data_IF_519418052120
#
_entry.id   IF_519418052120
#
_cell.length_a   1.000
_cell.length_b   1.000
_cell.length_c   1.000
_cell.angle_alpha   90.00
_cell.angle_beta   90.00
_cell.angle_gamma   90.00
#
_symmetry.space_group_name_H-M   'P 1'
#
loop_
_entity.id
_entity.type
_entity.pdbx_description
1 polymer ?
#
# COMPACT_ATOMS: atom_id res chain seq x y z
N UNK A 1 -6.23 -3.29 5.48
CA UNK A 1 -6.67 -4.36 6.80
C UNK A 1 -7.24 -5.70 5.82
N UNK A 2 -6.86 -6.86 5.91
CA UNK A 2 -7.33 -8.04 4.82
C UNK A 2 -6.97 -8.85 5.98
N UNK A 3 -8.25 -9.21 6.12
CA UNK A 3 -8.61 -10.78 6.89
C UNK A 3 -9.05 -12.07 7.00
N UNK A 4 -8.79 -12.90 7.48
CA UNK A 4 -8.83 -14.22 6.84
C UNK A 4 -9.99 -14.70 8.21
N UNK A 5 -10.98 -15.14 8.17
CA UNK A 5 -12.25 -15.87 9.04
C UNK A 5 -10.76 -17.46 9.37
N UNK A 6 -11.30 -17.72 10.93
CA UNK A 6 -10.54 -18.35 11.22
C UNK A 6 -12.09 -19.62 12.11
N UNK A 7 -12.30 -20.28 12.57
CA UNK A 7 -12.94 -21.16 13.12
C UNK A 7 -12.60 -20.62 14.58
N UNK A 8 -12.28 -19.98 15.53
CA UNK A 8 -12.22 -18.75 16.81
C UNK A 8 -12.11 -17.51 16.65
N UNK A 9 -11.68 -17.07 15.05
CA UNK A 9 -11.82 -15.60 15.05
C UNK A 9 -11.34 -15.34 13.93
N UNK A 10 -10.60 -13.77 13.59
CA UNK A 10 -9.84 -13.58 12.46
C UNK A 10 -8.87 -13.35 12.62
N UNK A 11 -7.72 -13.16 11.51
CA UNK A 11 -6.61 -13.52 11.78
C UNK A 11 -6.14 -11.78 10.63
N UNK A 12 -5.48 -10.86 11.47
CA UNK A 12 -5.03 -10.03 10.43
C UNK A 12 -4.46 -10.14 9.87
N UNK A 13 -4.02 -10.34 8.67
CA UNK A 13 -3.07 -10.22 7.41
C UNK A 13 -2.65 -9.05 7.39
N UNK A 14 -1.26 -8.23 7.69
CA UNK A 14 -0.66 -7.11 7.49
C UNK A 14 0.04 -7.33 6.62
N UNK A 15 -0.65 -7.29 5.19
CA UNK A 15 -0.08 -7.06 3.54
C UNK A 15 0.36 -5.81 3.47
N UNK A 16 1.51 -5.75 3.08
CA UNK A 16 2.27 -4.40 1.86
C UNK A 16 1.24 -4.19 0.74
N UNK A 17 -0.42 -4.55 0.13
CA UNK A 17 -0.54 -4.91 -0.82
C UNK A 17 -0.76 -3.22 -0.95
N UNK A 18 -1.09 -2.33 0.01
CA UNK A 18 -1.26 -0.81 -0.23
C UNK A 18 0.21 -0.28 -0.95
N UNK A 19 1.78 -0.53 -0.10
CA UNK A 19 2.72 0.13 -0.62
C UNK A 19 3.30 -0.72 -2.30
N UNK A 20 2.43 -2.06 -2.49
CA UNK A 20 2.85 -2.65 -3.72
C UNK A 20 1.54 -2.06 -5.01
N UNK A 21 0.50 -1.55 -4.22
CA UNK A 21 -0.37 -1.25 -5.09
C UNK A 21 0.59 0.31 -6.03
N UNK A 22 0.00 0.76 -4.54
CA UNK A 22 1.32 2.75 -5.21
C UNK A 22 2.82 2.19 -5.65
N UNK A 23 3.42 1.33 -6.02
CA UNK A 23 4.22 1.00 -6.52
C UNK A 23 4.24 0.59 -8.04
N UNK A 24 3.13 0.29 -8.34
CA UNK A 24 2.43 -0.43 -9.77
C UNK A 24 2.17 0.86 -9.97
N UNK A 25 1.05 1.85 -9.04
CA UNK A 25 0.86 3.15 -10.06
C UNK A 25 1.55 4.16 -10.03
N UNK A 26 3.06 4.01 -9.40
CA UNK A 26 4.30 5.01 -9.85
C UNK A 26 5.01 4.54 -10.82
N UNK A 27 4.85 3.26 -11.36
CA UNK A 27 5.63 2.52 -12.31
C UNK A 27 5.12 2.97 -13.90
N UNK A 28 3.71 3.74 -14.13
CA UNK A 28 3.02 3.52 -14.68
C UNK A 28 2.98 4.98 -15.08
N UNK A 29 3.23 6.05 -14.25
CA UNK A 29 2.93 7.38 -13.64
C UNK A 29 3.78 8.07 -14.92
N UNK A 30 2.42 9.14 -15.58
CA UNK A 30 3.56 9.81 -16.68
C UNK A 30 3.84 10.90 -16.21
N UNK A 31 5.54 11.22 -16.18
CA UNK A 31 6.29 11.92 -15.78
C UNK A 31 6.01 13.39 -16.50
N UNK A 32 5.01 13.73 -17.24
CA UNK A 32 5.17 14.78 -18.20
C UNK A 32 3.78 15.86 -17.48
N UNK A 33 3.25 14.94 -16.53
CA UNK A 33 1.90 15.38 -16.06
C UNK A 33 2.62 15.91 -14.54
N UNK A 34 2.72 17.07 -14.36
CA UNK A 34 3.36 17.34 -13.19
C UNK A 34 2.18 17.63 -11.98
N UNK A 35 1.83 16.73 -11.52
CA UNK A 35 0.66 16.86 -10.42
C UNK A 35 0.99 16.11 -8.97
N UNK A 36 0.73 16.94 -7.93
CA UNK A 36 1.16 16.29 -6.43
C UNK A 36 0.89 15.35 -6.07
N UNK A 37 -0.37 14.68 -6.82
CA UNK A 37 -0.25 12.98 -6.28
C UNK A 37 0.46 12.29 -6.79
N UNK A 38 1.98 12.86 -7.30
CA UNK A 38 3.11 11.87 -7.43
C UNK A 38 3.77 11.25 -5.98
N UNK A 39 3.79 12.78 -5.44
CA UNK A 39 4.47 13.02 -4.04
C UNK A 39 3.79 12.27 -3.08
N UNK A 40 2.26 11.87 -3.07
CA UNK A 40 1.72 11.44 -2.11
C UNK A 40 1.58 9.56 -2.79
N UNK A 41 1.70 9.08 -3.91
CA UNK A 41 2.10 7.60 -4.47
C UNK A 41 3.20 8.07 -3.98
N UNK A 42 4.54 8.04 -4.30
CA UNK A 42 5.81 8.08 -3.44
C UNK A 42 5.77 7.93 -2.03
N UNK A 43 4.96 8.64 -1.01
CA UNK A 43 5.02 8.80 0.31
C UNK A 43 4.26 7.77 0.55
N UNK A 44 2.68 7.16 -0.01
CA UNK A 44 2.24 5.49 0.21
C UNK A 44 2.83 4.32 0.15
N UNK A 45 4.35 4.36 -1.18
CA UNK A 45 5.12 3.17 -1.00
C UNK A 45 5.73 3.55 -0.35
N UNK A 46 6.42 4.59 0.56
CA UNK A 46 7.54 4.45 1.54
C UNK A 46 6.38 4.64 3.11
N UNK A 47 5.36 4.71 3.43
CA UNK A 47 4.72 4.19 4.39
C UNK A 47 4.68 2.40 4.10
N UNK A 48 5.80 2.18 5.12
CA UNK A 48 5.77 0.75 5.98
C UNK A 48 4.50 0.17 6.60
N UNK A 49 3.48 -0.23 6.01
CA UNK A 49 2.64 -1.58 6.78
C UNK A 49 3.42 -1.88 7.75
N UNK A 50 4.25 -1.24 8.18
CA UNK A 50 4.91 -2.02 9.80
C UNK A 50 4.48 -2.01 10.81
N UNK A 51 3.07 -2.50 11.43
CA UNK A 51 2.71 -2.49 12.75
C UNK A 51 3.12 -3.86 13.05
N UNK A 52 4.27 -4.44 12.94
CA UNK A 52 4.53 -5.79 13.41
C UNK A 52 4.84 -5.08 14.83
N UNK A 53 4.11 -5.68 15.85
CA UNK A 53 4.10 -5.74 17.26
C UNK A 53 3.03 -7.09 17.84
#
# INVERSE_FOLDING_TARGET
MIVNLQSDGWEIIYHRAHALLAAQIAGHWNLSKNTNRLYETIAAIAHHDNLEK
#
